data_IF_177023117478
#
_entry.id   IF_177023117478
#
_cell.length_a   1.000
_cell.length_b   1.000
_cell.length_c   1.000
_cell.angle_alpha   90.00
_cell.angle_beta   90.00
_cell.angle_gamma   90.00
#
_symmetry.space_group_name_H-M   'P 1'
#
loop_
_entity.id
_entity.type
_entity.pdbx_description
1 polymer ?
#
# COMPACT_ATOMS: atom_id res chain seq x y z
N UNK A 1 26.20 -48.38 70.30
CA UNK A 1 26.01 -46.50 70.06
C UNK A 1 26.86 -46.59 69.40
N UNK A 2 26.38 -45.32 68.56
CA UNK A 2 26.84 -45.27 66.72
C UNK A 2 25.96 -45.77 65.89
N UNK A 3 25.47 -44.85 65.62
CA UNK A 3 25.28 -43.55 64.63
C UNK A 3 25.70 -43.99 63.05
N UNK A 4 25.00 -43.96 62.18
CA UNK A 4 25.00 -42.97 61.07
C UNK A 4 24.25 -43.60 60.06
N UNK A 5 23.42 -42.19 59.24
CA UNK A 5 22.91 -41.92 58.18
C UNK A 5 22.89 -42.24 57.24
N UNK A 6 22.22 -42.76 56.20
CA UNK A 6 22.30 -42.31 54.58
C UNK A 6 21.06 -41.84 53.97
N UNK A 7 20.77 -40.57 53.76
CA UNK A 7 19.44 -40.68 52.75
C UNK A 7 19.84 -40.45 51.45
N UNK A 8 18.73 -40.93 50.62
CA UNK A 8 18.71 -41.15 49.08
C UNK A 8 17.81 -40.10 48.59
N UNK A 9 18.01 -39.05 48.22
CA UNK A 9 17.06 -38.12 47.22
C UNK A 9 16.98 -38.39 45.73
N UNK A 10 15.92 -39.07 45.58
CA UNK A 10 15.52 -38.96 43.82
C UNK A 10 15.03 -37.82 43.35
N UNK A 11 16.30 -37.16 42.04
CA UNK A 11 15.66 -36.10 41.29
C UNK A 11 14.72 -36.51 40.48
N UNK A 12 13.63 -36.74 40.32
CA UNK A 12 12.76 -36.42 39.20
C UNK A 12 13.26 -35.36 38.01
N UNK A 13 13.62 -35.67 37.03
CA UNK A 13 13.96 -34.61 35.87
C UNK A 13 13.16 -34.72 34.81
N UNK A 14 12.04 -33.86 35.29
CA UNK A 14 10.74 -33.77 33.90
C UNK A 14 11.36 -33.30 32.93
N UNK A 15 11.76 -34.09 31.68
CA UNK A 15 11.98 -33.45 30.55
C UNK A 15 11.14 -32.90 29.55
N UNK A 16 11.20 -31.78 29.87
CA UNK A 16 10.10 -31.02 28.70
C UNK A 16 10.69 -31.18 27.20
N UNK A 17 9.77 -32.07 26.60
CA UNK A 17 10.15 -31.95 24.87
C UNK A 17 9.53 -31.28 24.42
N UNK A 18 10.24 -30.37 23.76
CA UNK A 18 10.01 -28.84 23.46
C UNK A 18 9.79 -29.59 21.61
N UNK A 19 8.67 -29.84 21.30
CA UNK A 19 8.24 -29.90 19.78
C UNK A 19 8.31 -28.94 18.63
N UNK A 20 9.89 -28.76 18.57
CA UNK A 20 9.78 -27.75 17.59
C UNK A 20 9.55 -28.88 16.23
N UNK A 21 8.25 -28.71 15.42
CA UNK A 21 8.01 -28.64 14.04
C UNK A 21 8.86 -27.85 13.02
N UNK A 22 9.89 -28.55 12.79
CA UNK A 22 10.38 -27.82 11.40
C UNK A 22 9.38 -27.97 10.54
N UNK A 23 8.77 -26.39 10.55
CA UNK A 23 7.50 -26.42 9.09
C UNK A 23 8.71 -25.78 8.05
N UNK A 24 8.42 -26.87 7.27
CA UNK A 24 9.72 -26.71 6.15
C UNK A 24 9.15 -25.53 5.34
N UNK A 25 9.79 -23.88 5.24
CA UNK A 25 9.96 -22.88 4.74
C UNK A 25 9.15 -23.12 3.42
N UNK A 26 7.58 -23.51 3.10
CA UNK A 26 7.45 -23.54 2.25
C UNK A 26 7.75 -22.43 0.38
N UNK A 27 8.76 -22.74 0.01
CA UNK A 27 9.63 -22.07 -1.09
C UNK A 27 8.58 -21.79 -2.16
N UNK A 28 8.11 -20.86 -1.94
CA UNK A 28 6.75 -20.23 -3.20
C UNK A 28 7.73 -19.62 -4.18
N UNK A 29 7.76 -19.83 -5.38
CA UNK A 29 8.48 -19.37 -6.40
C UNK A 29 8.15 -18.04 -6.78
N UNK A 30 9.51 -17.16 -6.89
CA UNK A 30 9.29 -15.66 -6.96
C UNK A 30 8.03 -15.32 -8.32
N UNK A 31 7.87 -14.27 -8.12
CA UNK A 31 6.78 -13.50 -9.71
C UNK A 31 7.90 -12.54 -9.77
N UNK A 32 8.51 -12.81 -11.09
CA UNK A 32 9.30 -11.82 -11.79
C UNK A 32 8.88 -10.94 -12.40
N UNK A 33 9.79 -10.12 -12.96
CA UNK A 33 9.45 -8.62 -13.55
C UNK A 33 8.88 -9.37 -14.92
N UNK A 34 9.14 -10.32 -15.51
CA UNK A 34 8.88 -10.95 -16.85
C UNK A 34 7.45 -11.44 -17.06
N UNK A 35 7.22 -11.35 -15.84
CA UNK A 35 5.73 -12.26 -15.63
C UNK A 35 4.95 -11.52 -15.91
N UNK A 36 5.21 -10.16 -16.21
CA UNK A 36 4.32 -8.97 -16.10
C UNK A 36 3.71 -8.53 -17.99
N UNK A 37 2.30 -9.17 -18.37
CA UNK A 37 1.98 -9.07 -19.10
C UNK A 37 1.09 -7.70 -19.39
N UNK A 38 1.52 -6.47 -19.67
CA UNK A 38 0.78 -5.37 -19.91
C UNK A 38 -0.27 -5.24 -21.15
N UNK A 39 -1.60 -5.27 -20.65
CA UNK A 39 -2.62 -5.39 -21.07
C UNK A 39 -3.75 -3.95 -21.81
N UNK A 40 -3.23 -3.09 -21.48
CA UNK A 40 -3.48 -1.32 -21.50
C UNK A 40 -3.81 -0.74 -20.42
N UNK A 41 -4.19 0.75 -20.69
CA UNK A 41 -5.01 1.41 -19.96
C UNK A 41 -6.39 1.64 -20.14
N UNK A 42 -7.19 2.17 -18.81
CA UNK A 42 -8.38 3.25 -19.15
C UNK A 42 -8.80 4.23 -18.27
N UNK A 43 -9.38 4.78 -18.64
CA UNK A 43 -9.94 6.22 -18.26
C UNK A 43 -10.89 6.04 -16.88
N UNK A 44 -10.65 6.60 -15.37
CA UNK A 44 -11.24 6.98 -14.52
C UNK A 44 -12.88 8.08 -14.88
N UNK A 45 -13.67 7.52 -14.57
CA UNK A 45 -15.24 8.51 -14.87
C UNK A 45 -14.40 10.24 -15.28
N UNK A 46 -15.10 10.82 -16.06
CA UNK A 46 -14.74 11.94 -15.97
C UNK A 46 -15.69 13.24 -15.62
N UNK A 47 -15.15 14.09 -14.85
CA UNK A 47 -15.32 15.09 -14.12
C UNK A 47 -16.77 16.03 -14.53
N UNK A 48 -17.71 16.08 -14.12
CA UNK A 48 -19.21 16.70 -14.88
C UNK A 48 -19.01 18.26 -14.29
N UNK A 49 -19.38 19.19 -15.26
CA UNK A 49 -19.67 19.94 -15.24
C UNK A 49 -20.69 20.82 -14.37
N UNK A 50 -20.55 21.50 -12.76
CA UNK A 50 -21.78 22.04 -12.37
C UNK A 50 -21.70 21.10 -10.86
N UNK A 51 -20.84 19.94 -11.10
CA UNK A 51 -20.68 18.90 -9.40
C UNK A 51 -19.61 19.56 -8.27
N UNK A 52 -19.63 18.85 -7.67
CA UNK A 52 -18.34 19.97 -6.66
C UNK A 52 -17.17 19.34 -7.18
N UNK A 53 -16.42 20.04 -6.52
CA UNK A 53 -14.90 19.76 -7.19
C UNK A 53 -14.30 18.07 -6.33
N UNK A 54 -14.78 18.17 -5.06
CA UNK A 54 -14.23 16.98 -4.48
C UNK A 54 -14.66 15.34 -4.99
N UNK A 55 -15.95 16.13 -5.33
CA UNK A 55 -16.75 14.76 -6.14
C UNK A 55 -15.89 14.21 -7.85
N UNK A 56 -14.43 14.08 -7.64
CA UNK A 56 -13.95 13.97 -9.10
C UNK A 56 -12.73 12.93 -8.62
N UNK A 57 -12.58 12.59 -10.37
CA UNK A 57 -11.23 11.77 -10.01
C UNK A 57 -10.21 12.40 -10.88
N UNK A 58 -10.35 13.87 -10.73
CA UNK A 58 -8.79 14.59 -11.01
C UNK A 58 -8.30 14.47 -9.79
N UNK A 59 -6.88 14.74 -10.04
CA UNK A 59 -5.53 14.70 -9.19
C UNK A 59 -6.14 13.45 -8.17
N UNK A 60 -6.49 12.09 -8.77
CA UNK A 60 -7.08 11.69 -7.87
C UNK A 60 -5.96 10.26 -8.25
N UNK A 61 -6.11 9.23 -7.66
CA UNK A 61 -5.53 8.12 -7.52
C UNK A 61 -4.05 7.74 -5.85
N UNK A 62 -4.67 8.11 -4.82
CA UNK A 62 -4.04 7.80 -3.60
C UNK A 62 -4.48 6.75 -3.13
N UNK A 63 -5.22 6.40 -3.24
CA UNK A 63 -6.06 4.63 -3.00
C UNK A 63 -6.62 4.04 -3.69
N UNK A 64 -6.56 2.29 -3.68
CA UNK A 64 -7.59 1.72 -4.46
C UNK A 64 -7.34 -0.11 -3.65
N UNK A 65 -9.05 -0.35 -3.97
CA UNK A 65 -8.99 -2.12 -4.06
C UNK A 65 -10.11 -2.66 -4.74
N UNK A 66 -9.24 -3.85 -5.12
CA UNK A 66 -10.44 -4.90 -5.79
C UNK A 66 -11.38 -5.08 -5.64
N UNK A 67 -13.05 -5.20 -5.78
CA UNK A 67 -14.15 -5.50 -5.52
C UNK A 67 -14.63 -7.00 -6.10
N UNK A 68 -13.95 -8.68 -6.24
CA UNK A 68 -14.25 -9.56 -6.64
C UNK A 68 -15.95 -9.66 -7.33
N UNK A 69 -16.56 -9.25 -6.65
CA UNK A 69 -18.47 -9.55 -6.05
C UNK A 69 -18.90 -7.70 -7.19
N UNK A 70 -18.10 -6.85 -7.58
CA UNK A 70 -18.73 -5.91 -8.25
C UNK A 70 -18.88 -5.93 -9.47
N UNK A 71 -19.76 -5.04 -10.16
CA UNK A 71 -20.37 -5.27 -11.64
C UNK A 71 -21.11 -6.21 -11.90
N UNK A 72 -21.75 -6.95 -10.80
CA UNK A 72 -22.04 -8.59 -11.07
C UNK A 72 -22.87 -8.70 -12.79
N UNK A 73 -23.40 -7.53 -13.36
CA UNK A 73 -24.17 -7.43 -14.88
C UNK A 73 -23.34 -7.25 -15.80
N UNK A 74 -22.25 -7.21 -15.46
CA UNK A 74 -20.78 -6.74 -16.57
C UNK A 74 -20.78 -7.51 -17.85
N UNK A 75 -20.09 -7.09 -18.51
CA UNK A 75 -19.56 -7.88 -19.58
C UNK A 75 -18.84 -8.87 -19.46
N UNK A 76 -18.69 -10.02 -20.12
CA UNK A 76 -18.03 -11.16 -19.94
C UNK A 76 -16.65 -10.53 -20.69
N UNK A 77 -15.54 -10.21 -20.69
CA UNK A 77 -14.41 -9.29 -21.61
C UNK A 77 -13.38 -9.54 -21.31
N UNK A 78 -13.43 -9.96 -19.59
CA UNK A 78 -12.21 -10.80 -19.10
C UNK A 78 -11.84 -9.89 -17.85
N UNK A 79 -12.74 -8.60 -17.55
CA UNK A 79 -12.09 -8.04 -16.86
C UNK A 79 -13.31 -7.61 -15.83
N UNK A 80 -13.88 -8.77 -15.05
CA UNK A 80 -15.18 -8.78 -14.25
C UNK A 80 -14.38 -7.42 -12.71
N UNK A 81 -15.88 -7.51 -11.86
CA UNK A 81 -15.25 -6.99 -11.07
C UNK A 81 -15.68 -5.51 -10.68
N UNK A 82 -15.18 -4.69 -10.08
CA UNK A 82 -15.08 -3.36 -9.82
C UNK A 82 -13.79 -2.84 -9.37
N UNK A 83 -13.57 -1.03 -8.97
CA UNK A 83 -12.56 -0.93 -8.15
C UNK A 83 -13.30 0.03 -7.42
N UNK A 84 -12.69 0.51 -5.94
CA UNK A 84 -12.78 1.28 -5.24
C UNK A 84 -11.76 2.09 -5.17
N UNK A 85 -11.76 3.60 -4.72
CA UNK A 85 -10.75 4.24 -5.00
C UNK A 85 -11.14 5.39 -4.34
N UNK A 86 -10.18 6.58 -4.01
CA UNK A 86 -10.02 7.83 -3.90
C UNK A 86 -10.27 8.79 -5.10
N UNK A 87 -11.09 9.72 -4.56
CA UNK A 87 -11.41 10.63 -6.18
C UNK A 87 -9.89 11.79 -5.60
N UNK A 88 -10.40 12.93 -5.56
CA UNK A 88 -9.72 14.18 -5.78
C UNK A 88 -8.51 13.93 -4.51
N UNK A 89 -7.04 14.13 -4.70
CA UNK A 89 -6.20 14.07 -3.74
C UNK A 89 -6.25 15.05 -2.64
N UNK A 90 -7.26 16.13 -2.47
CA UNK A 90 -7.22 16.94 -1.37
C UNK A 90 -8.62 16.05 -0.65
N UNK A 91 -9.74 15.85 -0.76
CA UNK A 91 -11.03 15.72 -0.26
C UNK A 91 -10.96 13.86 0.16
N UNK A 92 -10.48 13.39 -1.17
CA UNK A 92 -10.46 12.21 -0.96
C UNK A 92 -11.79 11.34 -0.54
N UNK A 93 -12.71 11.95 -1.10
CA UNK A 93 -13.81 10.69 -1.18
C UNK A 93 -13.98 9.79 -1.67
N UNK A 94 -14.41 8.29 -1.15
CA UNK A 94 -14.64 7.30 -1.86
C UNK A 94 -15.48 7.10 -3.07
N UNK A 95 -15.15 6.59 -4.19
CA UNK A 95 -16.38 5.99 -5.26
C UNK A 95 -15.90 4.68 -5.77
N UNK A 96 -16.77 3.78 -6.32
CA UNK A 96 -16.49 2.54 -7.34
C UNK A 96 -17.10 2.59 -8.55
N UNK A 97 -15.92 2.20 -9.13
CA UNK A 97 -16.06 2.05 -10.52
C UNK A 97 -16.13 0.83 -11.43
N UNK A 98 -16.86 0.85 -12.31
CA UNK A 98 -16.29 -0.67 -13.20
C UNK A 98 -14.91 -0.40 -13.62
N UNK A 99 -14.73 -1.60 -14.15
CA UNK A 99 -13.53 -2.11 -15.20
C UNK A 99 -14.10 -2.79 -16.68
N UNK A 100 -13.78 -1.42 -17.53
CA UNK A 100 -13.73 -1.34 -18.98
C UNK A 100 -12.42 -2.41 -19.76
N UNK A 101 -12.65 -2.73 -20.70
CA UNK A 101 -11.49 -3.43 -21.54
C UNK A 101 -10.34 -2.84 -21.44
N UNK A 102 -9.38 -2.91 -20.87
CA UNK A 102 -8.30 -1.79 -21.30
C UNK A 102 -7.14 -1.81 -22.66
N UNK A 103 -7.22 -0.92 -23.08
CA UNK A 103 -6.59 -0.33 -24.52
C UNK A 103 -5.36 -0.37 -24.37
N UNK A 104 -4.00 -0.82 -25.31
CA UNK A 104 -2.82 -0.39 -25.73
C UNK A 104 -3.26 0.65 -26.22
N UNK A 105 -2.99 1.67 -26.53
CA UNK A 105 -2.39 2.77 -27.58
C UNK A 105 -1.15 3.17 -27.30
N UNK A 106 -0.75 2.53 -29.18
CA UNK A 106 0.44 2.56 -29.41
C UNK A 106 1.28 3.90 -29.40
N UNK A 107 0.35 5.03 -29.61
CA UNK A 107 1.06 6.14 -29.62
C UNK A 107 0.55 7.04 -28.27
N UNK A 108 0.16 6.76 -27.66
CA UNK A 108 -0.80 7.10 -25.86
C UNK A 108 -1.60 8.06 -26.16
N UNK A 109 -2.39 7.95 -26.87
CA UNK A 109 -3.35 9.02 -26.56
C UNK A 109 -4.75 8.49 -26.03
N UNK A 110 -5.25 9.40 -25.23
CA UNK A 110 -6.07 9.29 -24.40
C UNK A 110 -7.26 9.06 -24.88
N UNK A 111 -7.35 9.89 -26.12
CA UNK A 111 -9.00 9.43 -26.78
C UNK A 111 -8.98 8.27 -27.23
N UNK A 112 -7.90 7.19 -27.42
CA UNK A 112 -8.02 5.78 -27.51
C UNK A 112 -8.46 4.97 -26.86
N UNK A 113 -8.21 5.62 -25.02
CA UNK A 113 -8.73 4.49 -23.90
C UNK A 113 -10.21 4.47 -23.68
N UNK A 114 -10.60 3.52 -23.04
CA UNK A 114 -11.94 3.32 -22.81
C UNK A 114 -11.83 3.95 -21.27
N UNK A 115 -13.25 4.45 -20.98
CA UNK A 115 -13.95 5.25 -19.71
C UNK A 115 -14.45 4.11 -19.18
N UNK A 116 -14.25 4.14 -17.70
CA UNK A 116 -15.26 3.29 -16.60
C UNK A 116 -15.94 4.30 -16.59
N UNK A 117 -17.31 3.69 -15.62
CA UNK A 117 -18.63 3.94 -15.29
C UNK A 117 -18.49 4.16 -13.72
N UNK A 118 -19.10 4.73 -12.98
CA UNK A 118 -19.55 4.89 -11.62
C UNK A 118 -20.53 4.23 -11.65
N UNK A 119 -20.39 3.17 -10.48
CA UNK A 119 -21.27 2.52 -9.81
C UNK A 119 -21.49 2.93 -8.75
N UNK A 120 -21.23 3.76 -7.74
CA UNK A 120 -21.40 4.04 -6.11
C UNK A 120 -20.78 5.65 -6.56
N UNK A 121 -21.66 6.41 -5.75
CA UNK A 121 -21.03 8.05 -6.27
C UNK A 121 -19.79 8.22 -4.86
N UNK A 122 -19.53 8.94 -4.95
CA UNK A 122 -18.84 9.97 -4.11
C UNK A 122 -19.24 10.16 -2.46
N UNK A 123 -18.66 9.47 -2.19
CA UNK A 123 -19.00 9.72 -0.27
C UNK A 123 -17.93 9.81 0.60
N UNK A 124 -18.11 10.63 1.71
CA UNK A 124 -17.06 11.03 3.08
C UNK A 124 -17.27 9.97 3.75
N UNK A 125 -16.46 8.43 3.93
CA UNK A 125 -17.07 7.48 4.53
C UNK A 125 -16.15 7.54 5.92
N UNK A 126 -15.68 9.05 6.38
CA UNK A 126 -14.90 9.34 7.13
C UNK A 126 -15.64 9.18 8.33
N UNK A 127 -17.16 10.21 7.86
CA UNK A 127 -17.88 10.99 8.85
C UNK A 127 -17.11 11.51 9.89
N UNK A 128 -16.48 12.36 10.02
CA UNK A 128 -15.36 13.29 10.91
C UNK A 128 -14.57 12.46 12.02
N UNK A 129 -14.75 11.58 11.74
CA UNK A 129 -13.50 10.64 12.37
C UNK A 129 -11.84 10.83 11.95
N UNK A 130 -11.36 11.91 11.31
CA UNK A 130 -10.18 12.25 10.96
C UNK A 130 -10.32 13.81 10.56
N UNK A 131 -10.55 15.16 11.87
CA UNK A 131 -10.79 16.64 11.47
C UNK A 131 -9.44 17.16 11.70
N UNK A 132 -7.87 16.01 12.10
CA UNK A 132 -7.11 16.84 12.23
C UNK A 132 -5.95 16.55 10.64
N UNK A 133 -6.57 16.40 9.76
CA UNK A 133 -6.21 16.23 8.38
C UNK A 133 -6.06 17.53 7.71
N UNK A 134 -5.24 17.99 7.95
CA UNK A 134 -5.41 19.90 7.10
C UNK A 134 -4.16 19.53 5.39
N UNK A 135 -3.45 18.76 5.63
CA UNK A 135 -2.72 19.04 4.13
C UNK A 135 -2.32 17.83 3.78
N UNK A 136 -2.49 17.12 2.45
CA UNK A 136 -1.67 16.63 1.76
C UNK A 136 -1.92 15.14 2.34
N UNK A 137 -3.05 14.49 2.43
CA UNK A 137 -3.70 13.17 2.97
C UNK A 137 -2.95 12.14 2.46
N UNK A 138 -3.14 11.43 3.06
CA UNK A 138 -2.02 9.71 2.98
C UNK A 138 -3.77 8.72 3.17
N UNK A 139 -3.99 7.86 1.96
CA UNK A 139 -5.17 7.31 2.36
C UNK A 139 -4.45 5.98 1.75
N UNK A 140 -4.73 4.61 2.65
CA UNK A 140 -5.16 3.31 2.21
C UNK A 140 -6.24 2.79 2.30
N UNK A 141 -6.66 1.97 1.60
CA UNK A 141 -7.74 1.16 0.78
C UNK A 141 -7.73 -0.23 0.76
N UNK A 142 -8.83 -1.80 1.65
CA UNK A 142 -8.56 -2.62 1.72
C UNK A 142 -10.03 -3.10 1.63
N UNK A 143 -10.82 -4.08 0.30
CA UNK A 143 -11.50 -4.57 0.97
C UNK A 143 -11.04 -6.33 1.65
N UNK A 144 -12.07 -6.61 2.49
CA UNK A 144 -12.05 -8.01 3.10
C UNK A 144 -13.81 -8.84 3.66
N UNK A 145 -13.31 -10.42 2.67
CA UNK A 145 -14.41 -10.85 3.20
C UNK A 145 -14.95 -10.70 4.47
N UNK A 146 -15.97 -11.32 5.14
CA UNK A 146 -15.91 -11.02 6.51
C UNK A 146 -14.67 -11.89 7.11
N UNK A 147 -14.01 -11.03 8.14
CA UNK A 147 -12.96 -11.82 9.19
C UNK A 147 -14.00 -11.56 10.83
N UNK A 148 -13.24 -12.68 11.73
CA UNK A 148 -13.91 -12.79 13.01
C UNK A 148 -15.21 -13.40 13.24
N UNK A 149 -15.83 -12.41 13.86
CA UNK A 149 -16.88 -11.73 14.23
C UNK A 149 -18.08 -11.35 12.92
N UNK A 150 -17.90 -10.73 11.78
CA UNK A 150 -17.54 -9.64 11.09
C UNK A 150 -19.02 -10.76 10.22
N UNK A 151 -20.06 -10.22 9.90
CA UNK A 151 -21.07 -10.88 9.01
C UNK A 151 -21.50 -10.50 7.43
N UNK A 152 -20.84 -9.19 7.58
CA UNK A 152 -20.52 -8.67 5.82
C UNK A 152 -18.94 -8.11 5.74
N UNK A 153 -18.81 -7.88 4.80
CA UNK A 153 -17.48 -7.17 4.35
C UNK A 153 -17.16 -6.32 4.81
N UNK A 154 -15.74 -5.63 4.77
CA UNK A 154 -15.62 -4.52 4.98
C UNK A 154 -14.82 -3.91 4.59
N UNK A 155 -14.93 -2.31 3.96
CA UNK A 155 -13.76 -1.65 4.00
C UNK A 155 -13.07 -1.25 4.36
N UNK A 156 -11.72 -1.82 4.55
CA UNK A 156 -10.79 -0.93 5.80
C UNK A 156 -10.08 0.17 5.53
N UNK A 157 -9.75 1.05 5.98
CA UNK A 157 -9.20 2.32 5.53
C UNK A 157 -8.05 2.67 6.89
N UNK A 158 -7.26 3.52 6.33
CA UNK A 158 -6.12 4.20 7.08
C UNK A 158 -6.04 5.61 6.15
N UNK A 159 -5.63 6.76 7.26
CA UNK A 159 -5.56 8.01 6.85
C UNK A 159 -4.12 8.53 7.36
N UNK A 160 -3.31 9.78 6.67
CA UNK A 160 -2.21 10.26 6.80
C UNK A 160 -2.50 11.70 6.97
N UNK A 161 -1.13 12.72 7.00
CA UNK A 161 -0.87 13.74 6.62
C UNK A 161 0.34 14.05 6.47
N UNK A 162 0.78 14.86 5.46
CA UNK A 162 2.51 15.00 5.15
C UNK A 162 3.01 15.49 6.45
N UNK A 163 2.54 16.32 6.88
CA UNK A 163 3.01 16.83 8.52
C UNK A 163 1.98 16.34 9.62
N UNK A 164 2.21 15.01 10.46
CA UNK A 164 1.51 14.28 11.46
C UNK A 164 1.97 14.36 12.42
N UNK A 165 1.51 14.73 14.15
CA UNK A 165 1.60 14.47 15.25
C UNK A 165 1.20 12.67 15.88
N UNK A 166 1.08 11.95 16.79
CA UNK A 166 0.44 10.74 17.34
C UNK A 166 -0.90 11.05 17.21
N UNK A 167 -1.34 10.54 15.89
CA UNK A 167 -3.04 10.17 16.07
C UNK A 167 -2.99 8.94 15.69
N UNK A 168 -4.64 8.48 16.05
CA UNK A 168 -5.11 7.31 15.16
C UNK A 168 -5.44 7.59 13.75
N UNK A 169 -5.42 6.43 12.83
CA UNK A 169 -5.36 6.88 11.56
C UNK A 169 -6.27 5.39 11.35
N UNK A 170 -6.16 4.09 11.67
CA UNK A 170 -6.81 3.29 11.17
C UNK A 170 -8.63 3.43 11.14
N UNK A 171 -9.76 2.63 10.33
CA UNK A 171 -10.88 2.60 10.76
C UNK A 171 -11.21 1.54 9.46
N UNK A 172 -12.67 1.12 9.68
CA UNK A 172 -13.45 0.42 8.64
C UNK A 172 -14.94 1.26 8.86
N UNK A 173 -15.38 0.36 7.32
CA UNK A 173 -16.98 1.36 7.36
C UNK A 173 -17.65 -0.33 6.43
N UNK A 174 -18.78 0.23 6.28
CA UNK A 174 -19.45 -0.93 5.13
C UNK A 174 -19.19 -0.46 3.55
N UNK A 175 -19.15 -1.55 2.82
CA UNK A 175 -19.56 -1.13 1.17
C UNK A 175 -20.08 -0.50 0.46
N UNK A 176 -20.93 -0.49 0.97
CA UNK A 176 -22.39 0.48 0.15
C UNK A 176 -21.87 1.59 0.75
N UNK A 177 -21.69 3.05 -0.01
CA UNK A 177 -21.17 4.06 0.29
C UNK A 177 -22.41 4.91 0.48
N UNK A 178 -23.68 4.81 0.38
CA UNK A 178 -24.53 5.42 0.84
C UNK A 178 -24.94 5.29 2.32
N UNK A 179 -24.44 4.32 2.87
CA UNK A 179 -24.57 3.58 4.39
C UNK A 179 -23.43 2.98 4.97
N UNK A 180 -22.27 3.92 4.72
CA UNK A 180 -20.76 3.53 5.31
C UNK A 180 -20.77 3.31 6.42
N UNK A 181 -21.45 3.40 7.34
CA UNK A 181 -21.13 3.04 8.96
C UNK A 181 -20.08 3.22 9.62
N UNK A 182 -19.17 3.92 9.72
CA UNK A 182 -17.76 3.98 9.93
C UNK A 182 -17.59 3.76 11.21
N UNK A 183 -16.49 2.94 11.71
CA UNK A 183 -16.20 2.49 13.02
C UNK A 183 -14.83 2.56 12.96
N UNK A 184 -13.90 3.20 14.47
CA UNK A 184 -12.73 3.62 14.19
C UNK A 184 -12.90 4.64 15.39
N UNK A 185 -11.60 5.02 15.61
CA UNK A 185 -10.26 5.30 15.31
C UNK A 185 -9.25 4.32 16.02
N UNK A 186 -8.32 3.68 15.22
CA UNK A 186 -7.21 3.03 15.96
C UNK A 186 -5.88 3.34 15.18
N UNK A 187 -4.98 2.64 16.34
CA UNK A 187 -3.20 2.85 15.79
C UNK A 187 -2.48 1.62 15.60
N UNK A 188 -1.32 1.43 15.39
CA UNK A 188 -0.45 0.14 14.95
C UNK A 188 0.25 -0.03 15.96
N UNK A 189 0.45 -0.45 17.10
CA UNK A 189 1.58 -1.28 17.79
C UNK A 189 2.89 -1.21 16.83
N UNK A 190 3.75 -0.63 17.11
CA UNK A 190 5.45 -0.76 16.73
C UNK A 190 5.64 -0.07 15.33
N UNK A 191 4.28 0.67 15.11
CA UNK A 191 4.73 1.50 14.15
C UNK A 191 4.41 3.37 14.65
N UNK A 192 4.84 4.27 13.58
CA UNK A 192 4.28 5.79 13.93
C UNK A 192 4.01 6.66 12.93
N UNK A 193 3.38 7.67 13.06
CA UNK A 193 2.44 8.38 12.19
C UNK A 193 3.32 8.36 10.87
N UNK A 194 4.65 7.98 10.71
CA UNK A 194 4.73 8.48 9.36
C UNK A 194 5.23 7.08 8.29
N UNK A 195 4.98 5.89 9.10
CA UNK A 195 5.22 4.40 8.52
C UNK A 195 4.09 3.27 8.54
N UNK A 196 2.73 3.63 9.28
CA UNK A 196 1.77 3.12 9.19
C UNK A 196 0.76 2.83 8.69
N UNK A 197 0.27 4.59 7.96
CA UNK A 197 -1.10 4.86 7.07
C UNK A 197 -1.17 5.52 5.72
N UNK A 198 -0.53 4.63 4.62
CA UNK A 198 -0.41 5.11 3.57
C UNK A 198 -1.30 4.17 2.57
N UNK A 199 -0.86 2.59 2.51
CA UNK A 199 -1.75 1.72 1.91
C UNK A 199 -2.01 0.72 2.82
N UNK A 200 -2.83 -0.24 2.16
CA UNK A 200 -3.71 -1.21 2.63
C UNK A 200 -3.82 -2.81 2.09
N UNK A 201 -3.40 -3.25 2.20
CA UNK A 201 -3.58 -4.68 1.21
C UNK A 201 -3.92 -6.20 1.70
N UNK A 202 -4.50 -7.08 1.34
CA UNK A 202 -4.92 -8.40 1.54
C UNK A 202 -4.02 -9.21 1.79
N UNK A 203 -3.38 -9.70 2.91
CA UNK A 203 -2.14 -10.94 2.71
C UNK A 203 -3.00 -12.34 2.81
N UNK A 204 -2.64 -13.02 1.60
CA UNK A 204 -2.90 -14.51 1.38
C UNK A 204 -3.17 -15.48 2.52
N UNK A 205 -4.23 -15.71 2.67
CA UNK A 205 -4.67 -16.66 3.83
C UNK A 205 -3.66 -18.09 4.43
N UNK A 206 -3.38 -18.33 3.26
CA UNK A 206 -2.84 -19.57 3.32
C UNK A 206 -1.31 -18.92 4.24
N UNK A 207 -0.31 -18.09 3.82
CA UNK A 207 0.23 -17.45 4.35
C UNK A 207 0.06 -17.29 5.62
N UNK A 208 -0.54 -16.06 5.71
CA UNK A 208 -1.09 -15.17 6.95
C UNK A 208 -1.34 -16.46 7.95
N UNK A 209 -1.63 -18.00 7.86
CA UNK A 209 -2.77 -19.08 9.34
C UNK A 209 -1.31 -19.33 8.81
N UNK A 210 -0.16 -19.22 8.88
CA UNK A 210 1.32 -19.90 9.16
C UNK A 210 2.13 -19.08 9.62
N UNK A 211 2.70 -17.54 9.46
CA UNK A 211 3.20 -16.73 9.38
C UNK A 211 2.78 -15.50 10.74
N UNK A 212 1.18 -15.48 10.26
CA UNK A 212 1.07 -14.29 11.32
C UNK A 212 -0.56 -14.23 11.57
N UNK A 213 -0.95 -15.72 12.27
CA UNK A 213 -2.02 -15.87 12.34
C UNK A 213 -2.98 -14.88 12.46
N UNK A 214 -4.39 -15.15 12.05
CA UNK A 214 -5.64 -14.42 12.06
C UNK A 214 -5.18 -12.67 11.85
N UNK A 215 -3.98 -12.51 11.21
CA UNK A 215 -3.33 -11.03 10.50
C UNK A 215 -3.33 -11.15 9.29
N UNK A 216 -4.60 -10.74 8.56
CA UNK A 216 -4.79 -10.51 7.26
C UNK A 216 -4.54 -9.03 6.46
N UNK A 217 -5.05 -8.62 7.01
CA UNK A 217 -4.59 -7.37 6.15
C UNK A 217 -2.95 -6.32 6.62
N UNK A 218 -2.25 -6.41 5.42
CA UNK A 218 -0.92 -5.63 5.91
C UNK A 218 -1.32 -4.16 5.74
N UNK A 219 -0.94 -3.13 6.21
CA UNK A 219 -0.90 -2.40 6.70
C UNK A 219 0.86 -1.05 6.63
N UNK A 220 0.99 -0.31 5.83
CA UNK A 220 2.49 0.45 6.04
C UNK A 220 2.17 1.68 5.34
N UNK A 221 3.46 2.40 5.12
CA UNK A 221 3.54 3.87 4.46
C UNK A 221 5.14 4.07 3.95
N UNK A 222 4.84 4.97 3.10
CA UNK A 222 6.20 5.63 2.87
C UNK A 222 6.01 7.09 3.02
N UNK A 223 7.08 7.98 3.30
CA UNK A 223 7.52 8.85 2.97
C UNK A 223 9.32 9.72 2.94
N UNK A 224 8.70 10.83 1.70
CA UNK A 224 10.00 11.16 1.80
C UNK A 224 11.32 11.77 2.56
N UNK A 225 12.23 12.08 2.36
CA UNK A 225 13.14 12.36 3.50
C UNK A 225 13.81 11.76 4.53
N UNK A 226 13.49 9.96 4.44
CA UNK A 226 13.55 9.77 5.41
C UNK A 226 12.76 9.55 6.96
N UNK A 227 11.62 10.07 6.48
CA UNK A 227 10.79 10.55 7.61
C UNK A 227 10.03 8.92 8.27
N UNK A 228 9.21 8.04 7.06
CA UNK A 228 8.58 6.88 7.10
C UNK A 228 9.16 5.72 7.26
N UNK A 229 10.73 5.61 7.22
CA UNK A 229 12.32 5.36 6.78
C UNK A 229 12.75 5.49 5.80
N UNK A 230 14.01 4.62 5.83
CA UNK A 230 14.92 4.61 4.60
C UNK A 230 14.43 3.38 3.35
N UNK A 231 13.06 3.66 3.26
CA UNK A 231 12.71 2.16 2.58
C UNK A 231 11.01 2.11 3.05
N UNK A 232 10.23 1.07 2.56
CA UNK A 232 9.20 1.52 2.46
C UNK A 232 8.95 0.48 3.96
N UNK A 233 7.58 0.69 4.46
CA UNK A 233 7.14 -0.02 5.64
C UNK A 233 6.35 -0.87 5.44
N UNK A 234 6.11 -2.20 6.09
CA UNK A 234 4.61 -3.14 6.41
C UNK A 234 4.08 -3.77 7.62
N UNK A 235 3.28 -3.86 8.25
CA UNK A 235 3.17 -4.97 9.48
C UNK A 235 2.02 -5.65 8.73
N UNK A 236 1.78 -7.15 9.21
CA UNK A 236 0.44 -7.44 9.44
C UNK A 236 -0.29 -7.16 10.72
N UNK A 237 -1.69 -6.74 10.11
CA UNK A 237 -2.71 -6.67 11.23
C UNK A 237 -4.09 -7.63 11.37
N UNK A 238 -4.11 -7.89 12.21
CA UNK A 238 -6.19 -8.13 12.04
C UNK A 238 -6.90 -7.42 13.24
N UNK A 239 -7.99 -5.88 12.54
CA UNK A 239 -8.39 -5.50 13.90
C UNK A 239 -9.37 -6.04 14.04
N UNK A 240 -10.04 -7.11 13.43
CA UNK A 240 -11.39 -8.43 14.02
C UNK A 240 -10.84 -8.92 15.28
N UNK A 241 -9.21 -8.72 15.36
CA UNK A 241 -8.92 -9.69 16.51
C UNK A 241 -9.08 -9.23 18.22
N UNK A 242 -9.51 -8.06 18.05
CA UNK A 242 -9.55 -7.22 19.15
C UNK A 242 -10.90 -6.26 18.93
N UNK A 243 -11.81 -6.70 18.65
CA UNK A 243 -13.50 -7.18 18.74
C UNK A 243 -13.98 -6.50 17.24
N UNK A 244 -15.39 -6.48 17.19
CA UNK A 244 -15.84 -6.22 15.72
C UNK A 244 -17.06 -4.98 16.13
N UNK A 245 -16.73 -3.90 15.94
CA UNK A 245 -15.23 -2.98 15.62
C UNK A 245 -14.31 -3.62 17.05
N UNK A 246 -13.18 -3.51 17.01
CA UNK A 246 -12.44 -2.91 17.99
C UNK A 246 -12.89 -1.58 18.43
N UNK A 247 -12.81 -1.56 20.21
CA UNK A 247 -12.99 -0.02 20.71
C UNK A 247 -12.12 1.43 19.70
N UNK A 248 -13.09 2.59 20.04
CA UNK A 248 -12.27 3.51 19.41
C UNK A 248 -10.88 3.93 20.34
N UNK A 249 -9.66 4.02 20.02
CA UNK A 249 -8.15 4.28 20.75
C UNK A 249 -7.68 3.03 20.99
N UNK A 250 -8.36 1.71 20.36
CA UNK A 250 -7.65 0.40 20.78
C UNK A 250 -5.73 0.71 19.63
N UNK A 251 -5.20 0.38 20.28
CA UNK A 251 -3.85 -0.50 19.98
C UNK A 251 -3.85 -1.61 19.53
N UNK A 252 -3.80 -1.76 17.93
CA UNK A 252 -3.54 -2.91 17.54
C UNK A 252 -2.34 -3.65 17.07
N UNK A 253 -2.35 -4.76 17.46
CA UNK A 253 -1.39 -5.86 17.67
C UNK A 253 -0.87 -5.71 16.32
N UNK A 254 0.42 -5.72 15.68
CA UNK A 254 0.81 -6.49 14.59
C UNK A 254 1.77 -7.55 14.29
N UNK A 255 2.18 -7.79 13.21
CA UNK A 255 3.68 -8.24 13.06
C UNK A 255 4.56 -7.57 12.17
N UNK A 256 5.34 -6.37 12.69
CA UNK A 256 6.34 -5.97 11.62
C UNK A 256 6.93 -7.03 10.45
N UNK A 257 6.89 -6.61 9.54
CA UNK A 257 7.73 -7.74 8.36
C UNK A 257 8.81 -6.77 7.77
N UNK A 258 8.38 -5.44 7.31
CA UNK A 258 9.35 -4.89 6.97
C UNK A 258 9.36 -3.16 7.45
N UNK A 259 10.40 -2.86 8.70
CA UNK A 259 10.90 -1.72 8.79
C UNK A 259 12.16 -1.08 8.87
N UNK A 260 12.71 0.07 7.91
CA UNK A 260 14.02 0.58 7.89
C UNK A 260 14.34 1.16 9.28
N UNK A 261 15.27 1.72 9.07
CA UNK A 261 15.58 3.40 10.07
C UNK A 261 14.65 3.90 9.34
N UNK A 262 14.61 5.35 10.67
CA UNK A 262 13.72 6.27 10.08
C UNK A 262 14.18 7.50 11.13
N UNK A 263 13.92 8.45 10.58
CA UNK A 263 14.61 10.18 11.81
C UNK A 263 13.14 9.94 12.51
N UNK A 264 12.18 9.92 12.08
CA UNK A 264 10.94 10.54 13.21
C UNK A 264 11.73 9.82 14.80
N UNK A 265 12.26 8.82 15.27
CA UNK A 265 12.80 7.98 16.31
C UNK A 265 14.07 8.48 16.71
N UNK A 266 14.79 9.99 15.79
CA UNK A 266 16.25 10.11 16.53
C UNK A 266 16.77 10.01 15.02
N UNK A 267 18.10 10.85 14.80
CA UNK A 267 19.51 9.78 14.58
C UNK A 267 19.80 8.50 14.88
N UNK A 268 19.13 7.96 14.02
CA UNK A 268 19.83 6.07 13.69
C UNK A 268 20.84 5.91 13.91
N UNK A 269 21.95 4.90 14.33
CA UNK A 269 23.02 4.43 14.73
C UNK A 269 23.02 2.94 14.86
N UNK A 270 23.25 1.85 13.69
CA UNK A 270 23.52 2.31 12.75
C UNK A 270 22.55 1.80 11.55
N UNK A 271 22.57 3.12 10.74
CA UNK A 271 21.79 3.18 9.51
C UNK A 271 21.29 2.10 8.39
N UNK A 272 20.10 1.60 8.87
CA UNK A 272 19.76 0.13 7.89
C UNK A 272 18.84 0.86 6.85
N UNK A 273 18.66 0.60 5.52
CA UNK A 273 18.17 1.07 4.48
C UNK A 273 17.77 0.29 3.38
N UNK A 274 16.70 0.35 2.54
CA UNK A 274 16.45 -0.75 1.51
C UNK A 274 17.89 -0.25 0.71
N UNK A 275 18.16 -0.87 0.16
CA UNK A 275 19.54 -1.11 -1.29
C UNK A 275 18.91 -0.24 -2.44
N UNK A 276 19.74 1.05 -2.66
CA UNK A 276 19.03 1.74 -3.74
C UNK A 276 18.10 2.57 -2.91
N UNK A 277 17.87 2.96 -2.01
CA UNK A 277 17.40 3.72 -1.32
C UNK A 277 17.64 5.60 -1.94
N UNK A 278 16.71 6.07 -2.23
CA UNK A 278 16.89 7.62 -2.34
C UNK A 278 15.99 8.47 -0.99
N UNK A 279 16.59 9.68 -0.59
CA UNK A 279 15.22 10.34 -0.11
C UNK A 279 14.20 11.08 -0.84
N UNK A 280 14.29 11.03 -2.41
CA UNK A 280 14.05 11.76 -3.38
C UNK A 280 12.36 10.41 -3.57
N UNK A 281 12.84 8.92 -3.40
CA UNK A 281 11.65 7.95 -3.72
C UNK A 281 10.68 8.20 -3.09
N UNK A 282 9.08 7.61 -4.00
CA UNK A 282 8.14 7.47 -3.35
C UNK A 282 7.23 6.45 -3.78
N UNK A 283 6.95 5.55 -2.47
CA UNK A 283 6.16 4.35 -2.80
C UNK A 283 4.55 4.34 -1.70
N UNK A 284 3.61 4.81 -3.05
CA UNK A 284 2.65 4.96 -3.11
C UNK A 284 1.22 4.23 -3.04
N UNK A 285 1.50 2.71 -3.45
CA UNK A 285 0.59 1.76 -3.15
C UNK A 285 1.73 0.76 -2.95
N UNK A 286 0.69 -0.62 -2.44
CA UNK A 286 1.72 -1.75 -2.46
C UNK A 286 0.42 -3.06 -2.51
N UNK A 287 0.83 -4.13 -2.89
CA UNK A 287 0.00 -5.21 -3.12
C UNK A 287 0.69 -6.45 -2.87
N UNK A 288 0.06 -7.84 -2.43
CA UNK A 288 0.65 -8.97 -2.18
C UNK A 288 -0.06 -9.62 -3.57
N UNK A 289 0.78 -10.00 -4.26
CA UNK A 289 0.53 -10.98 -5.60
C UNK A 289 0.90 -12.10 -5.42
N UNK A 290 -0.46 -13.25 -6.41
CA UNK A 290 0.03 -14.57 -6.14
C UNK A 290 -0.31 -14.87 -7.79
N UNK A 291 0.69 -16.19 -7.64
CA UNK A 291 -0.01 -16.75 -9.46
C UNK A 291 0.81 -18.15 -9.69
N UNK A 292 -0.29 -18.98 -9.11
CA UNK A 292 -0.38 -20.20 -8.31
C UNK A 292 0.65 -20.35 -7.23
N UNK A 293 1.83 -21.24 -7.37
CA UNK A 293 2.59 -21.36 -6.43
C UNK A 293 3.94 -20.01 -6.36
N UNK A 294 3.83 -19.33 -6.75
CA UNK A 294 4.65 -18.06 -6.86
C UNK A 294 3.76 -16.93 -6.24
N UNK A 295 4.69 -16.41 -5.31
CA UNK A 295 4.26 -15.04 -4.61
C UNK A 295 4.98 -13.70 -4.69
N UNK A 296 5.00 -12.18 -4.31
CA UNK A 296 5.79 -11.50 -3.86
C UNK A 296 4.86 -10.00 -3.14
N UNK A 297 5.36 -9.76 -2.49
CA UNK A 297 5.11 -7.88 -2.40
C UNK A 297 5.59 -7.15 -3.36
N UNK A 298 4.56 -6.21 -3.79
CA UNK A 298 5.05 -5.64 -5.27
C UNK A 298 4.90 -3.98 -4.25
N UNK A 299 5.93 -3.35 -4.11
CA UNK A 299 5.47 -1.56 -3.91
C UNK A 299 5.66 -0.96 -5.28
N UNK A 300 4.56 -0.14 -5.35
CA UNK A 300 4.57 0.68 -6.59
C UNK A 300 5.19 2.45 -6.68
N UNK A 301 5.49 3.19 -6.95
CA UNK A 301 5.38 4.42 -7.25
C UNK A 301 6.91 5.27 -7.45
N UNK A 302 7.49 6.06 -7.58
CA UNK A 302 8.33 6.94 -8.25
C UNK A 302 9.83 6.87 -7.95
N UNK A 303 10.81 6.34 -8.71
CA UNK A 303 12.15 5.99 -7.88
C UNK A 303 13.03 7.09 -8.43
N UNK A 304 13.85 8.21 -7.29
CA UNK A 304 14.35 8.92 -7.30
C UNK A 304 15.75 7.93 -8.11
N UNK A 305 16.30 8.81 -8.70
CA UNK A 305 17.51 8.06 -9.79
C UNK A 305 18.68 8.98 -9.62
N UNK A 306 20.28 8.42 -9.51
CA UNK A 306 21.35 9.26 -9.32
C UNK A 306 21.33 9.78 -8.04
N UNK A 307 22.01 11.09 -8.21
CA UNK A 307 21.92 12.34 -6.91
C UNK A 307 21.05 12.26 -6.54
N UNK A 308 20.72 12.70 -4.96
CA UNK A 308 19.36 12.98 -4.32
C UNK A 308 19.37 14.30 -3.41
N UNK A 309 19.05 15.41 -3.83
CA UNK A 309 19.00 16.69 -3.18
C UNK A 309 17.93 17.13 -2.19
N UNK A 310 17.54 18.09 -1.38
CA UNK A 310 16.73 18.85 -1.09
C UNK A 310 17.00 20.38 -1.72
N UNK A 311 15.50 20.49 -2.38
CA UNK A 311 16.49 22.43 -2.87
C UNK A 311 14.82 22.40 -3.87
N UNK A 312 14.98 22.97 -5.03
CA UNK A 312 13.92 22.76 -6.07
C UNK A 312 14.93 21.75 -7.36
N UNK A 313 14.18 22.16 -8.47
CA UNK A 313 14.46 21.05 -9.56
C UNK A 313 15.61 21.90 -10.20
N UNK A 314 16.38 22.89 -10.33
CA UNK A 314 17.83 23.38 -10.31
C UNK A 314 18.76 23.13 -9.32
N UNK A 315 18.60 23.09 -8.23
CA UNK A 315 19.57 23.22 -7.06
C UNK A 315 19.14 23.04 -5.46
N UNK A 316 19.90 22.39 -5.06
CA UNK A 316 20.23 22.72 -3.53
C UNK A 316 19.92 23.98 -3.15
N UNK A 317 18.78 24.22 -2.21
CA UNK A 317 18.32 25.87 -2.03
C UNK A 317 17.56 25.40 -0.52
N UNK A 318 17.49 26.05 0.32
CA UNK A 318 16.19 26.14 2.01
C UNK A 318 15.61 27.28 1.91
N UNK A 319 16.09 28.28 2.21
CA UNK A 319 14.97 29.73 1.80
C UNK A 319 14.90 30.52 0.62
N UNK A 320 16.20 29.95 -0.29
CA UNK A 320 16.51 30.86 -1.38
C UNK A 320 16.02 30.15 -2.79
N UNK A 321 15.56 29.32 -2.73
CA UNK A 321 15.27 28.56 -3.70
C UNK A 321 14.57 29.47 -4.66
N UNK A 322 14.55 29.04 -6.31
CA UNK A 322 14.37 29.84 -7.40
C UNK A 322 12.60 29.13 -7.69
N UNK A 323 12.48 28.21 -7.23
CA UNK A 323 10.90 27.52 -7.41
C UNK A 323 10.28 27.35 -6.24
N UNK A 324 10.13 28.54 -4.80
CA UNK A 324 10.19 28.29 -3.66
C UNK A 324 8.75 27.05 -3.52
N UNK A 325 7.75 26.75 -4.75
CA UNK A 325 6.57 26.23 -4.70
C UNK A 325 6.78 25.27 -5.58
N UNK A 326 7.74 24.07 -5.66
CA UNK A 326 8.28 22.93 -6.21
C UNK A 326 9.32 22.05 -5.20
N UNK A 327 9.47 23.03 -3.73
CA UNK A 327 10.72 22.85 -3.11
C UNK A 327 10.94 21.26 -2.15
N UNK A 328 11.70 20.61 -2.47
CA UNK A 328 11.44 19.23 -1.88
C UNK A 328 12.09 18.07 -2.41
N UNK A 329 12.48 17.14 -1.87
CA UNK A 329 13.63 16.37 -2.20
C UNK A 329 13.51 15.99 -3.84
N UNK A 330 14.53 16.24 -4.48
CA UNK A 330 14.77 16.17 -6.51
C UNK A 330 15.59 14.88 -6.69
N UNK A 331 16.14 14.39 -7.53
CA UNK A 331 16.87 13.51 -8.05
C UNK A 331 17.35 14.25 -9.07
N UNK A 332 18.28 13.67 -10.21
CA UNK A 332 18.70 13.67 -11.45
C UNK A 332 17.28 13.37 -12.57
N UNK A 333 16.81 12.32 -12.37
CA UNK A 333 15.69 11.82 -12.60
C UNK A 333 14.73 10.74 -11.92
N UNK A 334 13.77 11.08 -12.25
CA UNK A 334 12.74 9.83 -11.73
C UNK A 334 12.09 9.00 -12.72
N UNK A 335 11.84 7.06 -12.43
CA UNK A 335 11.19 6.45 -12.95
C UNK A 335 10.26 5.98 -12.24
N UNK A 336 8.85 5.54 -12.75
CA UNK A 336 7.68 4.71 -12.28
C UNK A 336 8.51 3.23 -12.23
N UNK A 337 8.65 2.87 -11.15
CA UNK A 337 9.00 1.49 -10.61
C UNK A 337 7.82 0.19 -9.91
N UNK A 338 8.30 -0.91 -10.30
CA UNK A 338 7.30 -1.57 -8.90
C UNK A 338 8.79 -2.34 -8.21
N UNK A 339 8.44 -2.51 -7.03
CA UNK A 339 9.73 -3.05 -5.74
C UNK A 339 9.13 -4.49 -6.11
N UNK A 340 10.08 -5.61 -5.64
CA UNK A 340 9.40 -6.88 -5.64
C UNK A 340 10.29 -7.56 -4.27
N UNK A 341 9.57 -8.00 -3.62
CA UNK A 341 9.83 -8.33 -2.18
C UNK A 341 9.37 -9.39 -2.34
N UNK A 342 10.55 -10.34 -1.31
CA UNK A 342 10.21 -12.08 -1.60
C UNK A 342 9.54 -12.32 -0.21
N UNK A 343 8.52 -13.10 -0.13
CA UNK A 343 7.44 -13.42 0.83
C UNK A 343 8.10 -14.49 1.77
N UNK A 344 9.20 -15.27 1.19
CA UNK A 344 9.75 -16.12 2.11
C UNK A 344 10.47 -15.55 2.98
N UNK A 345 11.35 -14.31 2.93
CA UNK A 345 11.99 -13.15 3.59
C UNK A 345 11.05 -12.83 4.85
N UNK A 346 9.27 -12.62 4.22
CA UNK A 346 8.39 -11.79 5.15
C UNK A 346 8.58 -12.86 6.20
N UNK A 347 8.24 -14.62 5.64
CA UNK A 347 8.13 -15.73 6.55
C UNK A 347 9.40 -16.04 8.16
N UNK A 348 10.50 -15.48 7.23
CA UNK A 348 11.63 -15.67 8.12
C UNK A 348 11.41 -14.47 9.19
N UNK A 349 11.03 -13.09 8.62
CA UNK A 349 10.92 -12.22 9.55
C UNK A 349 9.60 -12.61 10.88
N UNK A 350 8.89 -13.06 10.38
CA UNK A 350 7.43 -13.21 11.36
C UNK A 350 8.49 -14.44 12.02
N UNK A 351 8.52 -15.38 11.62
CA UNK A 351 9.33 -16.33 12.41
C UNK A 351 10.45 -16.10 13.59
N UNK A 352 10.89 -14.50 13.51
CA UNK A 352 12.29 -13.90 14.47
C UNK A 352 13.36 -14.40 13.62
N UNK A 353 13.63 -14.96 12.62
CA UNK A 353 15.06 -15.82 11.95
C UNK A 353 15.56 -14.27 11.51
N UNK A 354 15.09 -13.62 10.21
CA UNK A 354 15.32 -12.33 10.19
C UNK A 354 15.08 -11.09 10.65
N UNK A 355 15.68 -9.84 10.71
CA UNK A 355 15.00 -8.98 11.42
C UNK A 355 14.18 -7.63 10.62
N UNK A 356 13.50 -7.00 10.62
CA UNK A 356 12.32 -6.30 9.89
C UNK A 356 13.22 -5.28 8.62
N UNK A 357 14.13 -4.84 8.68
CA UNK A 357 15.22 -4.21 8.52
C UNK A 357 16.20 -5.07 7.75
N UNK A 358 16.31 -6.15 7.40
CA UNK A 358 17.18 -7.03 6.59
C UNK A 358 16.78 -7.22 5.32
N UNK A 359 15.10 -7.39 5.38
CA UNK A 359 14.17 -7.62 4.25
C UNK A 359 14.67 -6.59 3.45
N UNK A 360 14.98 -6.85 1.85
CA UNK A 360 15.33 -6.07 0.61
C UNK A 360 15.01 -6.82 -0.46
N UNK A 361 14.39 -5.66 -1.79
CA UNK A 361 13.61 -5.94 -2.89
C UNK A 361 14.92 -6.66 -3.72
N UNK A 362 13.93 -8.13 -4.13
CA UNK A 362 14.73 -8.91 -5.16
C UNK A 362 15.00 -8.26 -6.09
N UNK A 363 13.90 -7.57 -6.98
CA UNK A 363 14.02 -7.15 -8.53
C UNK A 363 13.23 -5.95 -8.17
N UNK A 364 13.08 -5.37 -9.61
CA UNK A 364 12.40 -3.70 -9.76
C UNK A 364 11.79 -3.94 -11.12
N UNK A 365 11.19 -3.48 -11.72
CA UNK A 365 10.21 -3.32 -12.75
C UNK A 365 10.29 -1.76 -13.49
N UNK A 366 10.62 -1.47 -14.22
CA UNK A 366 10.65 0.21 -15.03
C UNK A 366 9.24 -0.08 -15.79
N UNK A 367 8.26 0.90 -15.78
CA UNK A 367 7.03 0.94 -16.31
C UNK A 367 6.76 1.80 -17.26
N UNK A 368 8.17 3.11 -17.56
CA UNK A 368 7.59 4.39 -18.00
C UNK A 368 7.44 4.31 -19.33
N UNK A 369 7.80 3.23 -20.16
CA UNK A 369 7.38 3.12 -21.60
C UNK A 369 6.04 3.04 -21.78
N UNK A 370 5.24 2.53 -20.62
CA UNK A 370 3.60 2.15 -20.97
C UNK A 370 2.75 4.13 -20.68
N UNK A 371 3.39 5.14 -19.46
CA UNK A 371 2.84 5.97 -18.94
C UNK A 371 2.69 7.33 -19.77
N UNK A 372 1.19 7.74 -19.60
CA UNK A 372 1.27 8.55 -20.74
C UNK A 372 1.60 9.59 -20.43
N UNK A 373 2.42 10.26 -19.15
CA UNK A 373 2.08 11.63 -18.63
C UNK A 373 3.67 11.65 -18.62
N UNK A 374 4.69 10.89 -18.94
CA UNK A 374 6.08 11.16 -18.71
C UNK A 374 6.57 11.88 -19.77
N UNK A 375 6.66 13.10 -19.28
CA UNK A 375 7.52 13.76 -20.38
C UNK A 375 8.58 14.45 -20.72
N UNK A 376 9.34 14.15 -18.98
CA UNK A 376 10.46 14.87 -18.92
C UNK A 376 11.52 13.58 -17.42
N UNK A 377 12.75 14.10 -17.49
CA UNK A 377 13.33 13.17 -16.84
C UNK A 377 13.07 13.76 -15.34
N UNK A 378 13.00 14.85 -15.05
CA UNK A 378 12.39 15.65 -13.46
C UNK A 378 11.48 15.46 -13.29
N UNK A 379 10.56 14.24 -13.54
CA UNK A 379 9.22 14.29 -13.26
C UNK A 379 8.51 13.38 -12.07
N UNK A 380 7.85 13.74 -11.05
CA UNK A 380 7.42 12.82 -9.98
C UNK A 380 6.07 12.55 -10.48
N UNK A 381 5.76 11.78 -8.83
CA UNK A 381 4.48 11.09 -8.96
C UNK A 381 3.47 10.29 -10.51
N UNK A 382 5.09 9.56 -10.86
CA UNK A 382 4.55 8.61 -11.95
C UNK A 382 3.57 7.43 -11.53
N UNK A 383 3.54 6.87 -10.77
CA UNK A 383 2.58 5.87 -10.34
C UNK A 383 2.03 6.03 -9.08
N UNK A 384 0.17 6.00 -8.62
CA UNK A 384 -0.12 6.34 -7.79
C UNK A 384 -0.23 5.03 -7.40
N UNK A 385 -1.65 4.72 -6.59
CA UNK A 385 -2.08 3.50 -5.53
C UNK A 385 -2.05 2.05 -6.66
N UNK A 386 -2.00 1.06 -6.04
CA UNK A 386 -2.55 -0.44 -6.61
C UNK A 386 -3.32 -0.95 -5.86
N UNK A 387 -4.09 -2.01 -6.75
CA UNK A 387 -4.54 -3.21 -5.80
C UNK A 387 -4.62 -4.44 -7.11
N UNK A 388 -5.07 -5.55 -6.66
CA UNK A 388 -4.87 -6.68 -7.43
C UNK A 388 -6.12 -7.90 -7.33
N UNK A 389 -6.51 -8.27 -8.23
CA UNK A 389 -7.39 -9.39 -8.82
C UNK A 389 -6.79 -10.75 -8.64
N UNK A 390 -6.86 -11.12 -7.42
CA UNK A 390 -6.25 -12.39 -7.51
C UNK A 390 -6.96 -13.92 -7.79
N UNK A 391 -7.91 -13.12 -8.03
CA UNK A 391 -8.70 -15.03 -9.05
C UNK A 391 -8.65 -14.73 -10.10
N UNK A 392 -8.16 -13.35 -11.08
CA UNK A 392 -7.55 -13.49 -12.73
C UNK A 392 -6.56 -13.28 -12.84
N UNK A 393 -5.80 -12.82 -11.94
CA UNK A 393 -4.32 -12.68 -11.69
C UNK A 393 -3.85 -10.94 -12.52
N UNK A 394 -4.95 -10.18 -12.26
CA UNK A 394 -5.06 -8.54 -13.25
C UNK A 394 -4.44 -7.81 -12.11
N UNK A 395 -3.27 -6.60 -12.37
CA UNK A 395 -2.93 -6.12 -11.21
C UNK A 395 -3.41 -4.54 -12.35
N UNK A 396 -3.65 -3.52 -11.31
CA UNK A 396 -4.11 -2.26 -11.30
C UNK A 396 -3.39 -1.25 -10.86
N UNK A 397 -2.72 -0.27 -11.33
CA UNK A 397 -1.85 0.89 -11.02
C UNK A 397 -2.71 1.87 -12.09
N UNK A 398 -2.68 3.12 -10.68
CA UNK A 398 -2.77 4.30 -11.31
C UNK A 398 -1.98 5.25 -11.66
N UNK A 399 -2.01 5.73 -12.74
CA UNK A 399 -1.08 7.25 -13.16
C UNK A 399 -2.07 8.29 -12.44
N UNK A 400 -1.39 8.83 -12.15
CA UNK A 400 -2.25 10.22 -11.13
C UNK A 400 -2.31 11.32 -12.56
N UNK A 401 -3.40 12.00 -12.42
CA UNK A 401 -3.95 12.61 -13.38
C UNK A 401 -2.99 14.68 -12.45
N UNK A 402 -2.62 15.10 -13.11
CA UNK A 402 -1.91 16.05 -13.59
C UNK A 402 -2.17 17.48 -14.14
N UNK A 403 -1.53 18.80 -13.79
CA UNK A 403 -1.91 19.88 -14.76
C UNK A 403 -0.33 19.56 -15.68
N UNK A 404 -0.88 18.79 -16.94
CA UNK A 404 0.12 18.91 -18.06
C UNK A 404 0.58 20.00 -18.63
N UNK A 405 1.77 19.81 -19.14
CA UNK A 405 3.18 20.90 -19.60
C UNK A 405 2.38 21.92 -20.30
N UNK A 406 1.07 21.62 -21.01
CA UNK A 406 -0.10 23.03 -21.48
C UNK A 406 -0.63 23.84 -20.74
N UNK A 407 -0.98 23.39 -19.37
CA UNK A 407 -1.91 23.60 -18.48
C UNK A 407 -3.44 23.33 -18.58
N UNK A 408 -3.37 22.23 -19.53
CA UNK A 408 -4.78 21.18 -19.27
C UNK A 408 -4.53 20.05 -18.08
N UNK A 409 -5.48 20.01 -17.39
CA UNK A 409 -5.78 18.68 -16.27
C UNK A 409 -5.66 17.47 -17.16
N UNK A 410 -4.49 16.80 -17.01
CA UNK A 410 -4.29 15.57 -17.23
C UNK A 410 -5.56 14.33 -16.49
N UNK A 411 -6.26 13.44 -17.09
CA UNK A 411 -7.31 12.69 -16.31
C UNK A 411 -6.41 11.28 -15.95
N UNK A 412 -6.82 11.32 -14.46
CA UNK A 412 -6.06 9.86 -13.96
C UNK A 412 -6.40 8.84 -14.72
N UNK A 413 -5.33 7.84 -14.68
CA UNK A 413 -5.69 6.66 -15.90
C UNK A 413 -5.16 5.65 -14.80
N UNK A 414 -6.10 4.28 -15.17
CA UNK A 414 -5.46 3.11 -15.00
C UNK A 414 -5.25 2.16 -15.65
N UNK A 415 -3.92 1.91 -15.15
CA UNK A 415 -2.59 0.69 -16.24
C UNK A 415 -3.04 -0.58 -15.55
N UNK A 416 -3.42 -1.18 -16.76
CA UNK A 416 -3.40 -2.87 -16.45
C UNK A 416 -2.49 -3.91 -16.41
N UNK A 417 -2.30 -4.56 -15.73
CA UNK A 417 -1.08 -6.10 -16.14
C UNK A 417 -1.88 -7.22 -16.14
N UNK A 418 -1.43 -8.68 -16.23
CA UNK A 418 -1.55 -9.59 -15.78
C UNK A 418 -0.26 -10.53 -15.70
N UNK A 419 -0.39 -11.14 -14.55
CA UNK A 419 0.86 -12.06 -14.13
C UNK A 419 0.72 -13.26 -14.61
N UNK A 420 1.57 -13.80 -15.61
CA UNK A 420 1.42 -14.79 -16.62
C UNK A 420 1.55 -16.06 -15.95
#
# INVERSE_FOLDING_TARGET
MNYFKRVLFALLATTYFLWFANVAIANSGRIMPEDFEYLGAFLVPQWIDGMPDAESWEWGGMSMTYDPSGDPGGKKDGFPGSIYGTGHDVWNLVSEIDIPVPVISPTKRISDLNTARTIQPFADVRDGLFIWIEEMPRVGLEILEPQGEQSSRKLYLCWGAHFQDEYFSHMWCETDLNDPRPAGIWKIEGLNPYNGNDYLFAIPSEWADLYTPGMRLATGRYRDGGWSGFGPTLAAIGPWNQGNPPPDGTTLQSVVLIKYSDYFEGEPDPWYQMNGYAHSDEWTGGAWLTAGDRSAVVFVGTKGMSEAWYGDTLRECMDDCEFPYLRGWWSLSFEGWFLFYDTSDLAKVAQGVLEPYQVQPYAHLNVDDVLYYVHGKQEKYHLGACCYDRANRLFYVFEPGREGPSGESERTIIHVWRIK
#
